data_IF_258916797093
#
_entry.id   IF_258916797093
#
_cell.length_a   1.000
_cell.length_b   1.000
_cell.length_c   1.000
_cell.angle_alpha   90.00
_cell.angle_beta   90.00
_cell.angle_gamma   90.00
#
_symmetry.space_group_name_H-M   'P 1'
#
loop_
_entity.id
_entity.type
_entity.pdbx_description
1 polymer ?
#
# COMPACT_ATOMS: atom_id res chain seq x y z
N UNK A 1 5.65 -50.91 17.41
CA UNK A 1 5.83 -49.70 18.02
C UNK A 1 4.49 -49.32 16.61
N UNK A 2 3.24 -49.06 16.64
CA UNK A 2 2.49 -48.37 15.91
C UNK A 2 2.85 -47.44 15.99
N UNK A 3 3.64 -46.37 16.51
CA UNK A 3 3.40 -45.11 16.49
C UNK A 3 4.54 -44.71 15.77
N UNK A 4 5.67 -45.49 15.44
CA UNK A 4 7.10 -44.97 14.43
C UNK A 4 7.34 -45.51 13.36
N UNK A 5 5.59 -46.13 12.48
CA UNK A 5 5.34 -46.29 10.95
C UNK A 5 5.66 -45.08 10.41
N UNK A 6 6.70 -45.44 9.60
CA UNK A 6 7.07 -44.78 8.44
C UNK A 6 6.19 -43.32 7.68
N UNK A 7 5.21 -44.18 7.16
CA UNK A 7 4.24 -43.13 6.15
C UNK A 7 3.32 -42.12 7.36
N UNK A 8 3.39 -41.90 8.72
CA UNK A 8 2.46 -41.34 9.43
C UNK A 8 3.91 -40.16 9.72
N UNK A 9 5.09 -39.94 9.26
CA UNK A 9 5.88 -39.14 9.44
C UNK A 9 5.42 -37.64 8.48
N UNK A 10 5.81 -36.45 9.02
CA UNK A 10 5.61 -34.84 8.34
C UNK A 10 6.46 -35.45 7.13
N UNK A 11 6.07 -34.91 5.73
CA UNK A 11 6.67 -34.90 4.27
C UNK A 11 6.72 -36.42 3.73
N UNK A 12 5.74 -37.47 3.93
CA UNK A 12 5.93 -38.77 3.30
C UNK A 12 4.93 -39.01 2.50
N UNK A 13 3.64 -38.12 2.69
CA UNK A 13 2.76 -38.02 1.64
C UNK A 13 3.11 -37.05 0.56
N UNK A 14 2.92 -37.58 -0.93
CA UNK A 14 2.67 -36.74 -1.76
C UNK A 14 2.36 -35.27 -1.97
N UNK A 15 3.01 -34.38 -2.59
CA UNK A 15 2.83 -32.99 -2.41
C UNK A 15 1.48 -32.94 -3.24
N UNK A 16 0.40 -31.84 -2.02
CA UNK A 16 -1.02 -31.81 -2.37
C UNK A 16 -1.31 -30.80 -3.67
N UNK A 17 -1.48 -30.86 -4.46
CA UNK A 17 -1.68 -30.14 -6.27
C UNK A 17 -3.05 -29.73 -6.00
N UNK A 18 -3.31 -28.21 -6.11
CA UNK A 18 -4.78 -27.22 -6.45
C UNK A 18 -5.04 -28.17 -7.60
N UNK A 19 -5.93 -28.52 -7.98
CA UNK A 19 -6.71 -28.59 -9.72
C UNK A 19 -7.01 -27.48 -10.19
N UNK A 20 -7.27 -26.66 -8.69
CA UNK A 20 -7.88 -24.98 -9.15
C UNK A 20 -7.16 -23.81 -9.01
N UNK A 21 -6.68 -22.63 -10.04
CA UNK A 21 -6.05 -21.50 -9.52
C UNK A 21 -6.39 -21.45 -8.44
N UNK A 22 -5.38 -20.72 -7.08
CA UNK A 22 -5.68 -20.13 -5.64
C UNK A 22 -6.03 -19.09 -6.11
N UNK A 23 -6.15 -17.90 -7.23
CA UNK A 23 -7.13 -16.94 -7.52
C UNK A 23 -7.17 -17.10 -9.07
N UNK A 24 -8.13 -16.53 -9.39
CA UNK A 24 -8.88 -16.71 -10.76
C UNK A 24 -7.71 -14.92 -11.16
N UNK A 25 -7.23 -15.72 -12.61
CA UNK A 25 -6.03 -14.60 -13.18
C UNK A 25 -6.74 -13.52 -14.01
N UNK A 26 -8.11 -13.45 -14.02
CA UNK A 26 -8.98 -12.38 -14.55
C UNK A 26 -9.42 -11.50 -13.90
N UNK A 27 -8.92 -11.26 -12.22
CA UNK A 27 -8.95 -10.61 -11.05
C UNK A 27 -7.89 -9.80 -11.17
N UNK A 28 -8.08 -8.44 -10.71
CA UNK A 28 -6.80 -7.73 -9.98
C UNK A 28 -6.49 -7.96 -8.49
N UNK A 29 -4.99 -8.13 -8.79
CA UNK A 29 -4.17 -8.60 -7.60
C UNK A 29 -4.42 -7.60 -6.50
N UNK A 30 -5.07 -8.20 -5.46
CA UNK A 30 -5.37 -7.01 -4.07
C UNK A 30 -4.79 -6.64 -3.31
N UNK A 31 -3.91 -5.58 -2.92
CA UNK A 31 -2.72 -5.27 -2.14
C UNK A 31 -3.05 -4.64 -1.33
N UNK A 32 -2.47 -3.92 0.01
CA UNK A 32 -2.31 -2.74 0.78
C UNK A 32 -1.28 -2.44 0.87
N UNK A 33 -0.99 -0.89 1.01
CA UNK A 33 0.24 -0.74 1.13
C UNK A 33 1.28 -1.13 2.16
N UNK A 34 0.87 -1.84 2.91
CA UNK A 34 2.07 -2.69 4.19
C UNK A 34 1.50 -3.78 3.76
N UNK A 35 1.40 -4.72 2.72
CA UNK A 35 1.58 -5.83 1.79
C UNK A 35 2.28 -6.06 1.10
N UNK A 36 2.66 -3.95 0.25
CA UNK A 36 3.20 -4.22 -0.88
C UNK A 36 4.81 -4.21 -0.20
N UNK A 37 4.81 -3.38 0.85
CA UNK A 37 5.66 -3.43 1.88
C UNK A 37 7.08 -4.63 1.84
N UNK A 38 5.96 -5.57 2.58
CA UNK A 38 6.25 -7.39 3.19
C UNK A 38 7.03 -8.21 1.42
N UNK A 39 5.56 -7.91 0.02
CA UNK A 39 5.86 -8.07 -0.70
C UNK A 39 7.81 -7.83 -1.40
N UNK A 40 7.26 -6.46 -1.50
CA UNK A 40 8.92 -6.06 -2.10
C UNK A 40 10.43 -6.04 -1.02
N UNK A 41 10.28 -5.97 0.51
CA UNK A 41 11.59 -5.79 1.25
C UNK A 41 11.51 -7.49 1.78
N UNK A 42 10.28 -7.77 2.10
CA UNK A 42 10.90 -8.98 3.20
C UNK A 42 10.27 -10.38 2.44
N UNK A 43 9.78 -10.84 1.81
CA UNK A 43 9.77 -12.15 0.96
C UNK A 43 8.30 -12.48 0.31
N UNK A 44 8.33 -12.55 -0.91
CA UNK A 44 6.96 -13.10 -1.61
C UNK A 44 6.10 -14.33 -1.13
N UNK A 45 6.78 -15.56 -0.46
CA UNK A 45 6.38 -16.59 -0.13
C UNK A 45 5.73 -16.06 1.13
N UNK A 46 6.35 -15.43 1.78
CA UNK A 46 5.60 -15.11 3.26
C UNK A 46 4.27 -13.91 2.79
N UNK A 47 4.20 -13.64 2.20
CA UNK A 47 3.60 -12.60 1.87
C UNK A 47 2.05 -13.76 1.12
N UNK A 48 2.16 -14.33 0.48
CA UNK A 48 1.41 -15.33 -0.22
C UNK A 48 0.92 -16.38 0.98
N UNK A 49 1.73 -16.81 1.86
CA UNK A 49 1.21 -17.57 2.71
C UNK A 49 0.40 -16.83 3.81
N UNK A 50 0.37 -15.50 4.14
CA UNK A 50 -0.21 -14.82 5.26
C UNK A 50 -1.29 -14.49 4.75
N UNK A 51 -1.16 -13.56 2.79
CA UNK A 51 -2.99 -13.05 2.64
C UNK A 51 -3.63 -14.44 1.72
N UNK A 52 -2.80 -15.23 0.92
CA UNK A 52 -3.95 -16.15 -0.02
C UNK A 52 -3.95 -17.32 1.31
N UNK A 53 -3.24 -18.02 1.88
CA UNK A 53 -3.41 -19.27 2.49
C UNK A 53 -3.88 -18.60 4.00
N UNK A 54 -4.04 -17.21 4.34
CA UNK A 54 -4.94 -16.93 5.65
C UNK A 54 -3.72 -17.57 6.59
N UNK A 55 -2.36 -18.15 6.70
CA UNK A 55 -1.29 -18.48 7.67
C UNK A 55 -0.74 -17.41 8.42
N UNK A 56 -1.37 -16.09 8.73
CA UNK A 56 -0.81 -15.57 9.50
C UNK A 56 -1.39 -16.10 11.47
N UNK A 57 0.14 -15.68 11.45
CA UNK A 57 -0.26 -15.43 13.26
C UNK A 57 -0.85 -14.48 13.92
N UNK A 58 -1.20 -15.23 15.00
CA UNK A 58 -2.74 -14.54 15.62
C UNK A 58 -1.66 -12.94 16.23
N UNK A 59 -2.78 -11.88 16.33
CA UNK A 59 -1.63 -10.67 16.55
C UNK A 59 -1.32 -10.91 17.90
N UNK A 60 -0.10 -10.43 17.86
CA UNK A 60 0.34 -9.80 19.37
C UNK A 60 0.10 -8.67 19.94
N UNK A 61 0.24 -8.60 21.60
CA UNK A 61 -0.12 -7.72 22.52
C UNK A 61 0.91 -6.07 21.64
N UNK A 62 1.89 -6.19 21.04
CA UNK A 62 2.51 -4.92 20.01
C UNK A 62 1.82 -4.86 19.03
N UNK A 63 0.76 -5.62 18.38
CA UNK A 63 0.26 -4.87 17.08
C UNK A 63 -1.32 -4.73 17.75
N UNK A 64 -1.93 -5.14 18.87
CA UNK A 64 -3.06 -4.73 19.31
C UNK A 64 -2.70 -3.13 19.99
N UNK A 65 -1.39 -3.25 20.59
CA UNK A 65 -1.13 -1.64 21.10
C UNK A 65 -1.18 -0.42 19.54
N UNK A 66 -0.54 -1.43 18.74
CA UNK A 66 -0.36 -0.27 17.58
C UNK A 66 -1.40 0.04 16.92
N UNK A 67 -3.00 -0.53 16.94
CA UNK A 67 -3.89 -0.36 16.21
C UNK A 67 -4.57 0.72 17.78
N UNK A 68 -4.74 0.26 18.84
CA UNK A 68 -5.50 1.17 19.65
C UNK A 68 -4.83 2.85 19.43
N UNK A 69 -3.44 2.79 19.45
CA UNK A 69 -2.68 3.87 19.23
C UNK A 69 -3.11 4.70 18.16
N UNK A 70 -3.17 4.04 17.12
CA UNK A 70 -3.46 4.69 15.97
C UNK A 70 -5.30 5.35 15.77
N UNK A 71 -5.85 4.50 16.57
CA UNK A 71 -7.79 4.73 16.75
C UNK A 71 -7.37 5.93 17.52
N UNK A 72 -6.95 6.07 18.62
CA UNK A 72 -7.07 7.17 19.91
C UNK A 72 -5.99 8.48 18.68
N UNK A 73 -5.09 8.03 18.10
CA UNK A 73 -3.97 9.57 17.50
C UNK A 73 -5.26 10.20 16.58
N UNK A 74 -6.17 9.07 15.60
CA UNK A 74 -7.15 9.32 14.56
C UNK A 74 -8.23 10.42 15.01
N UNK A 75 -8.65 9.71 16.51
CA UNK A 75 -9.67 10.28 17.33
C UNK A 75 -9.70 12.28 17.24
N UNK A 76 -8.57 11.66 17.93
CA UNK A 76 -8.20 13.58 17.99
C UNK A 76 -7.60 14.39 16.91
N UNK A 77 -6.90 13.66 15.84
CA UNK A 77 -6.82 14.29 14.67
C UNK A 77 -8.27 14.91 13.88
N UNK A 78 -9.21 13.71 13.65
CA UNK A 78 -10.86 14.09 13.44
C UNK A 78 -11.19 14.88 14.29
N UNK A 79 -10.88 15.35 15.45
CA UNK A 79 -11.81 16.12 16.21
C UNK A 79 -12.76 15.61 17.08
N UNK A 80 -12.65 14.27 17.74
CA UNK A 80 -13.59 13.62 17.87
C UNK A 80 -13.51 13.31 19.73
N UNK A 81 -12.18 13.21 19.59
CA UNK A 81 -11.64 13.14 20.74
C UNK A 81 -10.90 14.34 21.32
N UNK A 82 -10.98 15.38 22.45
CA UNK A 82 -10.27 16.50 23.07
C UNK A 82 -8.60 15.70 22.54
N UNK A 83 -7.59 16.62 22.34
CA UNK A 83 -6.44 16.64 22.22
C UNK A 83 -5.25 16.41 23.69
N UNK A 84 -5.69 15.64 24.38
CA UNK A 84 -5.30 16.29 25.68
C UNK A 84 -4.87 14.53 26.65
N UNK A 85 -4.20 14.51 27.19
CA UNK A 85 -3.80 13.19 27.60
C UNK A 85 -4.32 12.50 28.65
N UNK A 86 -5.04 13.02 29.36
CA UNK A 86 -5.68 12.39 30.56
C UNK A 86 -6.95 11.74 29.65
N UNK A 87 -7.46 12.49 29.02
CA UNK A 87 -8.81 11.98 28.22
C UNK A 87 -8.17 10.45 27.41
N UNK A 88 -7.14 10.73 26.49
CA UNK A 88 -6.35 9.62 26.28
C UNK A 88 -6.05 8.26 27.00
N UNK A 89 -5.53 8.29 28.00
CA UNK A 89 -5.15 7.88 28.81
C UNK A 89 -6.49 6.95 29.28
N UNK A 90 -7.53 7.47 29.95
CA UNK A 90 -8.50 7.17 29.91
C UNK A 90 -8.95 5.72 29.01
N UNK A 91 -9.18 6.58 27.72
CA UNK A 91 -9.52 5.60 26.45
C UNK A 91 -8.73 4.50 26.48
N UNK A 92 -7.21 4.86 26.65
CA UNK A 92 -6.52 3.29 26.58
C UNK A 92 -6.61 2.67 27.11
N UNK A 93 -7.07 2.69 28.58
CA UNK A 93 -7.37 2.25 29.52
C UNK A 93 -9.12 1.29 29.54
N UNK A 94 -9.96 1.63 28.78
CA UNK A 94 -11.22 1.11 28.63
C UNK A 94 -11.07 0.21 28.08
N UNK A 95 -10.00 -0.10 26.76
CA UNK A 95 -9.27 -1.19 26.07
C UNK A 95 -8.34 -2.29 26.58
N UNK A 96 -7.45 -1.69 27.09
CA UNK A 96 -5.98 -2.10 28.00
C UNK A 96 -5.82 -3.74 28.10
N UNK A 97 -7.31 -3.43 29.07
CA UNK A 97 -8.07 -5.27 29.38
C UNK A 97 -7.60 -6.11 28.55
N UNK A 98 -8.37 -5.44 27.35
CA UNK A 98 -8.56 -6.93 26.53
C UNK A 98 -7.45 -7.12 25.70
N UNK A 99 -6.06 -6.44 25.77
CA UNK A 99 -4.68 -6.47 25.43
C UNK A 99 -4.34 -8.11 26.15
N UNK A 100 -3.66 -9.28 25.31
CA UNK A 100 -3.14 -10.21 26.34
C UNK A 100 -1.97 -10.10 26.25
N UNK A 101 -1.27 -9.98 27.82
CA UNK A 101 0.10 -9.71 27.87
C UNK A 101 0.36 -11.03 28.61
N UNK A 102 2.05 -11.64 28.26
CA UNK A 102 2.50 -12.78 28.76
C UNK A 102 2.60 -12.96 30.14
N UNK A 103 2.56 -11.69 30.81
CA UNK A 103 3.14 -11.10 32.03
C UNK A 103 2.59 -9.93 32.75
N UNK A 104 2.27 -9.46 33.84
CA UNK A 104 1.85 -7.93 34.22
C UNK A 104 2.65 -6.74 34.03
N UNK A 105 4.19 -6.97 34.25
CA UNK A 105 4.67 -6.42 34.39
C UNK A 105 5.42 -5.86 32.93
N UNK A 106 4.72 -6.72 32.15
CA UNK A 106 4.66 -6.07 30.61
C UNK A 106 3.93 -5.41 30.19
N UNK A 107 2.68 -6.03 30.54
CA UNK A 107 1.49 -4.77 30.37
C UNK A 107 1.83 -3.23 30.84
N UNK A 108 2.11 -3.30 32.32
CA UNK A 108 2.39 -2.00 32.78
C UNK A 108 3.52 -1.42 31.72
N UNK A 109 5.02 -2.25 31.43
CA UNK A 109 5.56 -1.57 30.84
C UNK A 109 5.16 -1.11 29.31
N UNK A 110 4.53 -1.71 28.27
CA UNK A 110 3.70 -1.19 27.24
C UNK A 110 2.83 -0.26 27.50
N UNK A 111 2.18 -0.29 28.80
CA UNK A 111 1.09 1.24 28.65
C UNK A 111 1.94 2.35 29.29
N UNK A 112 2.87 2.09 30.11
CA UNK A 112 3.73 3.48 30.12
C UNK A 112 4.88 3.59 28.75
N UNK A 113 4.90 2.93 27.40
CA UNK A 113 5.33 3.05 26.06
C UNK A 113 4.34 3.99 25.55
N UNK A 114 2.76 3.24 25.65
CA UNK A 114 1.76 4.10 25.12
C UNK A 114 1.51 5.63 25.31
N UNK A 115 1.94 5.58 27.16
CA UNK A 115 1.42 7.12 27.37
C UNK A 115 2.49 7.87 26.51
N UNK A 116 3.58 7.76 26.83
CA UNK A 116 5.24 8.14 25.79
C UNK A 116 4.94 8.57 25.06
N UNK A 117 4.41 8.02 23.44
CA UNK A 117 4.13 8.06 22.05
C UNK A 117 2.55 8.90 22.13
N UNK A 118 1.54 8.74 23.01
CA UNK A 118 0.56 9.74 22.66
C UNK A 118 1.07 11.05 23.23
N UNK A 119 1.86 11.59 24.17
CA UNK A 119 2.66 12.44 24.83
C UNK A 119 2.92 13.32 23.64
N UNK A 120 4.14 12.45 22.91
CA UNK A 120 4.95 12.70 21.49
C UNK A 120 3.81 12.92 20.52
N UNK A 121 2.64 12.39 20.49
CA UNK A 121 1.60 13.03 19.29
C UNK A 121 0.75 13.83 19.46
N UNK A 122 0.64 14.02 20.83
CA UNK A 122 0.10 15.42 21.33
C UNK A 122 0.67 16.75 20.29
N UNK A 123 2.14 16.46 21.33
CA UNK A 123 3.03 17.66 20.96
C UNK A 123 2.94 18.17 19.62
N UNK A 124 3.40 16.66 18.63
CA UNK A 124 3.41 17.16 17.20
C UNK A 124 1.84 17.70 16.81
N UNK A 125 0.37 17.19 17.05
CA UNK A 125 -0.53 17.30 16.60
C UNK A 125 -1.03 18.99 16.47
N UNK A 126 -0.36 19.61 17.84
CA UNK A 126 -0.46 20.99 18.08
C UNK A 126 0.67 21.63 17.27
N UNK A 127 1.88 21.27 16.83
CA UNK A 127 2.50 22.25 16.57
C UNK A 127 2.23 22.71 14.75
N UNK A 128 2.52 24.05 14.69
CA UNK A 128 2.76 24.28 13.18
C UNK A 128 3.15 23.99 12.53
N UNK A 129 3.15 23.22 11.27
CA UNK A 129 3.89 21.86 10.67
C UNK A 129 4.29 22.77 9.03
N UNK A 130 4.77 23.59 9.16
CA UNK A 130 5.35 24.96 8.09
C UNK A 130 4.19 25.09 7.34
N UNK A 131 2.80 25.51 7.99
CA UNK A 131 1.78 25.91 7.34
C UNK A 131 0.62 24.82 6.74
N UNK A 132 1.01 23.44 6.92
CA UNK A 132 0.35 22.47 6.07
C UNK A 132 -0.95 22.16 7.45
N UNK A 133 -2.09 21.96 6.67
CA UNK A 133 -3.27 22.12 7.01
C UNK A 133 -4.33 20.82 7.08
N UNK A 134 -4.58 20.01 7.91
CA UNK A 134 -5.23 18.63 8.40
C UNK A 134 -6.80 18.80 7.02
N UNK A 135 -6.85 18.06 6.23
CA UNK A 135 -8.05 18.16 5.68
C UNK A 135 -9.06 17.20 5.98
N UNK A 136 -8.11 15.81 6.00
CA UNK A 136 -8.49 14.45 6.32
C UNK A 136 -8.21 13.61 7.09
N UNK A 137 -8.76 12.88 8.44
CA UNK A 137 -8.04 11.52 9.17
C UNK A 137 -8.66 10.34 8.18
N UNK A 138 -7.88 9.37 8.14
CA UNK A 138 -8.53 7.78 8.13
C UNK A 138 -8.73 7.53 6.81
N UNK A 139 -8.60 8.61 5.87
CA UNK A 139 -9.11 8.31 4.41
C UNK A 139 -9.21 7.22 3.32
N UNK A 140 -10.18 6.46 3.32
CA UNK A 140 -9.70 5.14 2.21
C UNK A 140 -9.55 5.76 0.96
N UNK A 141 -9.10 5.21 0.91
CA UNK A 141 -8.49 4.98 -0.70
C UNK A 141 -8.57 3.70 -1.74
N UNK A 142 -9.11 3.22 -3.14
CA UNK A 142 -9.16 2.33 -3.74
C UNK A 142 -8.57 2.24 -5.14
N UNK A 143 -7.34 2.06 -5.37
CA UNK A 143 -6.19 2.32 -5.99
C UNK A 143 -6.08 1.17 -7.71
N UNK A 144 -6.76 1.20 -9.04
CA UNK A 144 -6.13 -0.22 -9.81
C UNK A 144 -5.14 0.39 -10.79
N UNK A 145 -4.13 -0.39 -10.60
CA UNK A 145 -3.29 0.39 -11.28
C UNK A 145 -2.71 -1.03 -11.90
N UNK A 146 -2.09 -0.54 -13.71
CA UNK A 146 -1.37 -1.54 -14.62
C UNK A 146 -0.09 -2.11 -14.10
N UNK A 147 -0.10 -3.35 -14.34
CA UNK A 147 1.37 -3.66 -14.14
C UNK A 147 1.72 -4.48 -15.05
N UNK A 148 2.11 -4.16 -16.20
CA UNK A 148 2.46 -5.04 -17.19
C UNK A 148 0.46 -6.09 -17.90
N UNK A 149 1.07 -7.05 -17.51
CA UNK A 149 -0.40 -7.95 -18.52
C UNK A 149 -1.68 -8.12 -17.06
N UNK A 150 -1.16 -7.76 -15.65
CA UNK A 150 -1.53 -7.56 -14.72
C UNK A 150 -2.18 -6.06 -14.09
N UNK A 151 -3.20 -6.34 -13.63
CA UNK A 151 -3.89 -5.40 -13.07
C UNK A 151 -3.82 -5.56 -11.14
N UNK A 152 -3.38 -4.16 -10.74
CA UNK A 152 -3.10 -4.56 -9.65
C UNK A 152 -4.10 -3.89 -8.30
N UNK A 153 -4.91 -3.88 -7.56
CA UNK A 153 -6.20 -3.13 -6.94
C UNK A 153 -5.45 -2.77 -5.23
N UNK A 154 -4.90 -1.62 -5.37
CA UNK A 154 -4.03 -1.28 -4.08
C UNK A 154 -5.39 -0.66 -3.34
N UNK A 155 -5.78 -1.25 -2.53
CA UNK A 155 -6.97 -0.52 -0.91
C UNK A 155 -5.89 -0.19 -0.09
N UNK A 156 -6.21 0.96 1.00
CA UNK A 156 -5.91 1.24 2.32
C UNK A 156 -6.87 2.32 3.17
N UNK A 157 -5.84 2.82 3.48
CA UNK A 157 -6.08 4.07 4.67
C UNK A 157 -4.79 4.57 4.78
N UNK A 158 -5.29 5.98 4.51
CA UNK A 158 -4.06 7.20 5.09
C UNK A 158 -4.56 8.01 6.53
N UNK A 159 -3.61 7.57 6.96
CA UNK A 159 -3.74 7.96 8.51
C UNK A 159 -4.18 9.44 8.58
N UNK A 160 -3.79 10.12 7.85
CA UNK A 160 -3.78 11.59 7.68
C UNK A 160 -3.44 12.17 6.39
N UNK A 161 -4.21 13.18 6.02
CA UNK A 161 -4.16 13.89 4.58
C UNK A 161 -4.43 15.69 5.38
N UNK A 162 -3.26 16.01 4.48
CA UNK A 162 -2.88 17.42 4.62
C UNK A 162 -2.96 18.26 3.60
N UNK A 163 -3.21 19.74 3.37
CA UNK A 163 -3.43 20.57 2.08
C UNK A 163 -1.92 21.18 2.59
N UNK A 164 -0.79 21.16 1.99
CA UNK A 164 0.28 22.52 1.68
C UNK A 164 -0.01 23.62 1.52
N UNK A 165 1.32 24.66 1.79
CA UNK A 165 0.86 26.03 1.14
C UNK A 165 0.48 26.00 0.08
N UNK A 166 0.71 25.58 -1.10
CA UNK A 166 0.75 25.43 -2.81
C UNK A 166 -0.45 24.69 -2.95
N UNK A 167 -1.16 24.20 -1.81
CA UNK A 167 -2.61 23.20 -1.92
C UNK A 167 -2.45 22.40 -2.38
N UNK A 168 -1.31 21.38 -2.24
CA UNK A 168 -0.78 20.01 -2.88
C UNK A 168 -1.36 19.29 -1.44
N UNK A 169 -1.31 18.11 -2.24
CA UNK A 169 -1.73 16.80 -0.85
C UNK A 169 -0.54 15.94 -0.34
N UNK A 170 -0.45 16.23 1.19
CA UNK A 170 0.87 15.51 1.81
C UNK A 170 0.46 14.49 2.51
N UNK A 171 0.54 13.65 2.50
CA UNK A 171 0.02 12.06 3.30
C UNK A 171 0.92 11.97 4.66
N UNK A 172 0.34 11.59 5.42
CA UNK A 172 0.86 11.37 7.01
C UNK A 172 1.08 10.29 7.27
N UNK A 173 1.59 9.00 8.12
CA UNK A 173 1.43 7.73 8.03
C UNK A 173 2.42 7.93 9.65
N UNK A 174 1.03 7.31 10.87
CA UNK A 174 1.92 7.44 12.17
C UNK A 174 2.25 5.98 12.24
N UNK A 175 3.58 5.81 12.62
CA UNK A 175 3.86 4.26 12.72
C UNK A 175 4.41 4.20 14.54
N UNK A 176 3.91 2.86 14.97
CA UNK A 176 3.89 2.65 16.48
C UNK A 176 5.04 1.85 16.81
N UNK A 177 5.68 1.54 15.71
CA UNK A 177 7.29 0.06 15.46
C UNK A 177 8.37 0.96 16.85
N UNK A 178 8.74 -0.07 17.37
CA UNK A 178 10.13 0.16 18.27
C UNK A 178 11.60 0.61 17.52
N UNK A 179 11.43 0.45 15.85
CA UNK A 179 12.77 0.61 14.83
C UNK A 179 11.70 1.48 13.93
N UNK A 180 12.68 2.17 13.56
CA UNK A 180 12.62 3.39 12.32
C UNK A 180 13.32 2.58 11.36
N UNK A 181 12.89 2.80 9.80
CA UNK A 181 13.88 2.88 8.53
C UNK A 181 14.39 3.78 8.60
N UNK A 182 15.88 3.99 8.23
CA UNK A 182 16.84 4.55 7.87
C UNK A 182 16.26 5.73 6.74
N UNK A 183 17.46 6.70 6.66
CA UNK A 183 16.41 8.01 5.62
C UNK A 183 16.79 7.17 4.63
N UNK A 184 17.70 6.65 3.98
CA UNK A 184 17.77 5.90 2.39
C UNK A 184 16.64 4.72 2.12
N UNK A 185 16.03 4.54 3.16
CA UNK A 185 15.12 3.35 3.23
C UNK A 185 13.97 3.89 3.25
N UNK A 186 13.68 5.69 3.53
CA UNK A 186 12.53 6.03 3.57
C UNK A 186 12.49 6.75 2.35
N UNK A 187 13.72 7.03 1.91
CA UNK A 187 13.48 7.58 0.14
C UNK A 187 12.73 6.70 -0.94
N UNK A 188 13.23 5.37 -0.43
CA UNK A 188 12.36 4.41 -1.54
C UNK A 188 11.35 3.72 -0.63
N UNK A 189 10.74 4.17 0.51
CA UNK A 189 9.22 3.29 0.92
C UNK A 189 8.19 3.11 -0.45
N UNK A 190 7.86 1.97 -0.36
CA UNK A 190 6.72 1.83 -1.21
C UNK A 190 5.78 2.04 -0.41
N UNK A 191 5.25 2.00 0.66
CA UNK A 191 3.81 2.16 1.21
C UNK A 191 3.66 3.43 0.98
N UNK A 192 4.50 4.22 1.34
CA UNK A 192 4.67 6.25 1.42
C UNK A 192 4.14 6.28 -0.49
N UNK A 193 5.13 5.77 -1.10
CA UNK A 193 4.80 6.03 -2.87
C UNK A 193 3.69 5.15 -3.12
N UNK A 194 3.42 4.27 -2.32
CA UNK A 194 2.17 3.99 -3.14
C UNK A 194 0.97 5.64 -2.15
N UNK A 195 0.81 5.72 -1.42
CA UNK A 195 -0.11 7.17 -1.23
C UNK A 195 0.02 8.24 -1.88
N UNK A 196 1.00 8.40 -2.16
CA UNK A 196 1.29 9.59 -3.38
C UNK A 196 1.26 9.27 -4.73
N UNK A 197 0.87 7.99 -5.32
CA UNK A 197 0.85 7.53 -6.22
C UNK A 197 -1.08 7.52 -6.64
N UNK A 198 -1.52 6.99 -4.83
CA UNK A 198 -2.89 7.18 -4.86
C UNK A 198 -3.71 8.78 -5.01
N UNK A 199 -2.88 9.46 -4.13
CA UNK A 199 -3.24 11.38 -4.40
C UNK A 199 -3.07 11.22 -5.96
N UNK A 200 -2.15 11.19 -7.20
CA UNK A 200 -2.33 11.65 -8.47
C UNK A 200 -3.11 10.80 -8.93
N UNK A 201 -3.82 9.95 -8.78
CA UNK A 201 -4.83 8.62 -9.56
C UNK A 201 -6.76 9.21 -8.74
N UNK A 202 -6.63 10.48 -7.71
CA UNK A 202 -7.38 11.35 -6.93
C UNK A 202 -8.26 10.53 -6.12
N UNK A 203 -7.37 9.53 -5.25
CA UNK A 203 -7.89 9.38 -3.95
C UNK A 203 -8.32 10.07 -2.83
N UNK A 204 -7.90 11.66 -3.08
CA UNK A 204 -8.45 12.54 -2.31
C UNK A 204 -9.15 13.78 -2.80
N UNK A 205 -9.28 13.42 -4.53
CA UNK A 205 -10.51 14.36 -4.86
C UNK A 205 -11.28 15.08 -3.81
N UNK A 206 -12.48 13.90 -3.21
CA UNK A 206 -13.18 14.50 -2.30
C UNK A 206 -13.01 15.49 -0.93
N UNK A 207 -11.72 15.06 -0.58
CA UNK A 207 -11.35 16.22 0.27
C UNK A 207 -10.70 17.56 0.07
N UNK A 208 -10.81 17.63 -1.53
CA UNK A 208 -9.97 18.82 -2.05
C UNK A 208 -11.37 19.59 -3.03
N UNK A 209 -12.35 19.18 -2.65
CA UNK A 209 -13.50 19.76 -3.46
C UNK A 209 -13.88 19.55 -4.77
N UNK A 210 -13.51 17.83 -5.03
CA UNK A 210 -13.13 17.84 -6.10
C UNK A 210 -12.50 17.97 -7.06
N UNK A 211 -11.41 18.69 -6.73
CA UNK A 211 -10.13 19.22 -7.78
C UNK A 211 -9.00 17.85 -7.41
N UNK A 212 -8.56 17.69 -8.14
CA UNK A 212 -6.82 17.17 -8.10
C UNK A 212 -6.34 17.20 -7.54
N UNK A 213 -5.17 17.13 -6.53
CA UNK A 213 -4.12 17.57 -5.86
C UNK A 213 -2.78 17.05 -6.28
N UNK A 214 -2.05 18.18 -6.41
CA UNK A 214 -0.45 16.79 -6.74
C UNK A 214 -0.22 16.29 -5.20
N UNK A 215 0.76 15.45 -5.38
CA UNK A 215 1.60 14.81 -4.47
C UNK A 215 2.73 16.00 -3.75
N UNK A 216 2.22 16.57 -2.71
CA UNK A 216 3.68 17.47 -1.94
C UNK A 216 4.07 16.80 -1.50
N UNK A 217 4.06 15.35 -1.29
CA UNK A 217 5.47 14.32 -0.42
C UNK A 217 4.63 13.37 0.48
N UNK A 218 5.19 12.90 1.23
CA UNK A 218 4.64 11.47 2.38
C UNK A 218 5.65 11.58 3.63
N UNK A 219 4.91 11.61 4.99
CA UNK A 219 6.53 11.32 5.80
C UNK A 219 5.47 10.20 6.85
N UNK A 220 6.65 9.74 7.32
CA UNK A 220 6.54 8.85 8.85
C UNK A 220 6.47 9.57 9.79
N UNK A 221 5.68 9.15 10.89
CA UNK A 221 5.71 9.96 12.00
C UNK A 221 6.11 8.62 13.14
N UNK A 222 7.16 8.74 14.18
CA UNK A 222 7.61 7.72 14.41
C UNK A 222 7.84 7.79 16.35
N UNK A 223 5.96 7.74 16.70
CA UNK A 223 5.46 8.23 17.88
C UNK A 223 6.12 7.80 18.88
N UNK A 224 7.25 6.20 19.01
CA UNK A 224 7.80 5.76 19.97
C UNK A 224 9.04 5.75 19.54
N UNK A 225 9.63 6.81 18.82
CA UNK A 225 10.82 7.65 19.05
C UNK A 225 11.18 8.61 18.80
N UNK A 226 12.16 9.26 19.92
CA UNK A 226 12.45 10.37 20.23
C UNK A 226 12.57 11.14 18.85
N UNK A 227 12.56 12.45 18.46
CA UNK A 227 13.51 13.39 17.31
C UNK A 227 14.70 13.36 17.85
N UNK A 228 15.70 13.48 17.43
CA UNK A 228 16.83 13.95 17.39
C UNK A 228 17.06 15.21 18.06
N UNK A 229 17.98 15.67 18.99
CA UNK A 229 18.04 16.60 19.92
C UNK A 229 17.77 18.27 19.18
N UNK A 230 18.51 18.16 18.29
CA UNK A 230 18.27 19.12 16.89
C UNK A 230 17.03 19.77 16.67
N UNK A 231 16.03 18.95 16.54
CA UNK A 231 15.18 18.55 16.40
C UNK A 231 13.66 18.31 17.15
N UNK A 232 14.06 18.91 18.29
CA UNK A 232 13.21 18.60 19.85
C UNK A 232 13.37 17.51 20.61
N UNK A 233 14.11 17.02 20.07
CA UNK A 233 14.87 15.77 20.95
C UNK A 233 13.59 15.00 21.28
N UNK A 234 13.77 13.87 22.75
CA UNK A 234 12.34 13.33 23.35
C UNK A 234 10.98 13.22 23.30
N UNK A 235 10.82 15.02 23.25
CA UNK A 235 9.87 15.02 23.70
C UNK A 235 8.97 15.09 22.05
N UNK A 236 9.21 15.28 20.86
CA UNK A 236 8.63 15.01 19.49
C UNK A 236 9.21 13.39 19.24
N UNK A 237 8.00 13.46 18.23
CA UNK A 237 8.32 12.06 17.15
C UNK A 237 9.32 12.17 16.25
N UNK A 238 10.20 11.16 15.60
CA UNK A 238 11.13 11.04 14.99
C UNK A 238 10.33 11.30 13.20
N UNK A 239 10.27 12.51 12.94
CA UNK A 239 9.48 12.39 11.59
C UNK A 239 10.73 11.92 10.23
N UNK A 240 10.43 11.30 9.29
CA UNK A 240 10.98 11.09 7.92
C UNK A 240 10.19 11.37 6.59
N UNK A 241 10.57 12.15 6.06
CA UNK A 241 9.83 12.54 4.97
C UNK A 241 10.31 12.06 3.89
N UNK A 242 9.75 11.41 2.62
CA UNK A 242 9.87 11.15 1.62
C UNK A 242 9.48 12.34 0.12
N UNK A 243 10.10 12.72 -0.11
CA UNK A 243 9.86 13.72 -1.42
C UNK A 243 9.12 13.20 -2.33
N UNK A 244 8.36 14.03 -2.79
CA UNK A 244 7.45 13.68 -3.87
C UNK A 244 8.17 12.80 -5.50
N UNK A 245 7.35 12.01 -5.95
CA UNK A 245 8.46 11.32 -7.51
C UNK A 245 8.47 12.72 -8.10
N UNK A 246 9.62 12.79 -9.24
CA UNK A 246 10.15 13.83 -9.75
C UNK A 246 9.29 13.47 -11.11
N UNK A 247 8.52 14.27 -11.72
CA UNK A 247 7.76 14.23 -12.56
C UNK A 247 5.78 14.56 -12.73
N UNK A 248 5.56 14.89 -11.02
CA UNK A 248 4.20 15.59 -11.07
C UNK A 248 3.88 16.70 -11.32
N UNK A 249 4.31 17.30 -11.82
CA UNK A 249 4.04 18.81 -12.35
C UNK A 249 3.41 18.80 -13.71
N UNK A 250 3.63 18.21 -14.41
CA UNK A 250 3.03 17.86 -15.66
C UNK A 250 2.50 16.49 -15.59
N UNK A 251 1.22 16.01 -16.18
CA UNK A 251 0.84 14.97 -16.11
C UNK A 251 1.69 14.12 -17.24
N UNK A 252 2.76 13.31 -16.66
CA UNK A 252 3.54 12.19 -17.57
C UNK A 252 2.90 11.06 -17.18
N UNK A 253 2.10 11.32 -17.95
CA UNK A 253 0.84 9.65 -18.51
C UNK A 253 1.95 8.75 -18.64
N UNK A 254 2.09 7.94 -17.31
CA UNK A 254 2.61 6.02 -17.29
C UNK A 254 1.88 6.00 -18.52
N UNK A 255 2.75 5.55 -19.99
CA UNK A 255 2.79 5.25 -21.20
C UNK A 255 1.43 3.93 -21.00
N UNK A 256 0.61 3.87 -21.15
CA UNK A 256 -0.65 3.24 -21.03
C UNK A 256 0.02 2.04 -21.98
N UNK A 257 0.10 0.81 -21.84
CA UNK A 257 -0.28 0.18 -22.75
C UNK A 257 -0.97 -0.29 -23.61
N UNK A 258 0.05 -0.63 -24.69
CA UNK A 258 -1.43 -0.91 -26.37
C UNK A 258 -2.45 -1.46 -25.84
N UNK A 259 -3.72 -0.60 -25.40
CA UNK A 259 -5.46 -1.51 -25.56
C UNK A 259 -5.48 -2.71 -26.29
N UNK A 260 -5.75 -3.57 -25.79
CA UNK A 260 -6.76 -4.92 -26.98
C UNK A 260 -7.52 -3.89 -27.43
N UNK A 261 -8.12 -4.13 -28.18
CA UNK A 261 -9.25 -3.59 -29.07
C UNK A 261 -10.03 -4.38 -28.41
N UNK A 262 -11.58 -4.70 -27.27
CA UNK A 262 -12.40 -4.70 -27.29
C UNK A 262 -13.71 -4.38 -28.04
N UNK A 263 -13.94 -5.06 -29.25
CA UNK A 263 -15.30 -4.96 -30.17
C UNK A 263 -16.14 -5.55 -29.32
N UNK A 264 -17.05 -4.66 -28.96
CA UNK A 264 -18.41 -5.13 -28.21
C UNK A 264 -19.16 -5.43 -29.70
N UNK A 265 -19.72 -6.73 -30.01
CA UNK A 265 -20.14 -6.76 -30.91
C UNK A 265 -21.27 -7.16 -29.91
N UNK A 266 -22.71 -6.54 -30.07
CA UNK A 266 -24.47 -7.00 -28.94
C UNK A 266 -24.59 -7.74 -30.19
N UNK A 267 -24.99 -9.38 -29.63
CA UNK A 267 -25.52 -9.86 -30.57
C UNK A 267 -25.84 -11.20 -29.42
N UNK A 268 -27.17 -11.20 -29.34
CA UNK A 268 -28.12 -12.26 -28.68
C UNK A 268 -27.86 -13.77 -28.71
N UNK A 269 -27.81 -14.82 -27.92
CA UNK A 269 -27.45 -16.12 -28.51
C UNK A 269 -28.82 -16.64 -28.64
N UNK A 270 -28.83 -16.97 -30.37
CA UNK A 270 -29.62 -18.73 -30.80
C UNK A 270 -28.99 -19.81 -30.69
N UNK A 271 -29.43 -20.46 -29.75
CA UNK A 271 -29.07 -21.92 -30.17
C UNK A 271 -29.56 -22.32 -31.10
N UNK A 272 -28.41 -23.52 -31.49
CA UNK A 272 -28.73 -24.97 -32.46
C UNK A 272 -27.22 -25.27 -32.73
N UNK A 273 -27.42 -27.10 -32.37
CA UNK A 273 -26.81 -28.35 -33.22
C UNK A 273 -25.65 -28.06 -33.57
N UNK A 274 -24.66 -28.99 -33.34
CA UNK A 274 -23.42 -30.13 -33.93
C UNK A 274 -23.85 -30.21 -35.29
N UNK A 275 -23.17 -30.48 -36.10
CA UNK A 275 -22.31 -31.62 -36.29
C UNK A 275 -20.94 -31.69 -36.82
N UNK A 276 -20.29 -33.13 -36.29
CA UNK A 276 -19.49 -34.20 -36.76
C UNK A 276 -18.59 -33.88 -38.14
N UNK A 277 -17.52 -34.37 -37.89
CA UNK A 277 -16.28 -33.77 -38.85
C UNK A 277 -16.28 -35.37 -39.66
N UNK A 278 -15.63 -35.32 -40.77
CA UNK A 278 -14.17 -35.92 -41.06
C UNK A 278 -12.84 -35.37 -42.03
N UNK A 279 -12.07 -35.65 -41.13
CA UNK A 279 -10.71 -35.74 -41.62
C UNK A 279 -9.64 -35.30 -43.42
N UNK A 280 -8.35 -35.10 -43.77
CA UNK A 280 -7.64 -35.29 -44.67
C UNK A 280 -7.09 -34.35 -45.04
N UNK A 281 -5.61 -34.72 -46.21
CA UNK A 281 -4.43 -34.29 -45.48
C UNK A 281 -3.22 -34.20 -46.22
N UNK A 282 -2.61 -33.18 -46.14
CA UNK A 282 -1.21 -33.16 -46.14
C UNK A 282 -0.16 -31.91 -47.20
N UNK A 283 0.82 -31.44 -46.80
CA UNK A 283 1.90 -30.80 -47.61
C UNK A 283 2.15 -29.66 -47.16
N UNK A 284 3.33 -29.07 -46.57
CA UNK A 284 4.67 -27.92 -47.07
C UNK A 284 5.52 -28.59 -47.97
N UNK A 285 6.54 -28.06 -48.31
CA UNK A 285 6.86 -26.54 -47.92
C UNK A 285 7.54 -25.75 -48.89
N UNK A 286 7.88 -24.57 -48.90
CA UNK A 286 9.22 -23.58 -49.68
C UNK A 286 9.16 -21.79 -49.47
N UNK A 287 10.53 -21.51 -49.26
CA UNK A 287 11.18 -21.07 -48.90
C UNK A 287 11.40 -19.57 -49.89
N UNK A 288 12.01 -18.37 -49.93
CA UNK A 288 12.94 -16.92 -50.59
C UNK A 288 12.66 -15.65 -49.89
N UNK A 289 13.29 -15.65 -49.12
CA UNK A 289 14.51 -14.93 -49.44
C UNK A 289 14.74 -13.47 -50.22
N UNK A 290 15.31 -12.77 -49.85
CA UNK A 290 16.09 -11.06 -50.25
C UNK A 290 15.36 -9.37 -49.65
N UNK A 291 16.67 -9.30 -48.78
CA UNK A 291 17.57 -7.85 -49.18
C UNK A 291 16.62 -6.56 -48.94
N UNK A 292 16.76 -5.31 -48.89
CA UNK A 292 18.56 -5.13 -48.45
C UNK A 292 17.96 -3.71 -48.05
N UNK A 293 19.33 -2.68 -47.57
CA UNK A 293 18.77 -1.14 -47.72
C UNK A 293 18.68 -0.36 -47.03
N UNK A 294 18.38 0.25 -46.20
CA UNK A 294 19.56 1.38 -45.46
C UNK A 294 19.68 2.51 -46.29
N UNK A 295 19.04 3.60 -45.66
CA UNK A 295 19.59 4.95 -45.39
C UNK A 295 18.69 5.16 -44.55
N UNK A 296 19.36 6.40 -43.59
CA UNK A 296 19.84 7.20 -43.60
C UNK A 296 19.11 8.77 -43.30
N UNK A 297 19.55 9.41 -41.91
CA UNK A 297 19.54 10.81 -41.86
C UNK A 297 17.88 11.45 -42.26
N UNK A 298 17.31 11.99 -40.89
CA UNK A 298 17.68 12.81 -39.52
C UNK A 298 17.51 14.04 -39.76
N UNK A 299 16.37 14.75 -38.93
CA UNK A 299 16.44 15.84 -38.75
C UNK A 299 15.34 16.19 -37.24
N UNK A 300 15.98 17.01 -36.83
CA UNK A 300 15.21 18.24 -35.19
C UNK A 300 14.41 18.52 -35.67
N UNK A 301 12.82 17.98 -35.11
CA UNK A 301 11.94 18.95 -34.70
C UNK A 301 11.00 18.34 -33.23
N UNK A 302 11.68 19.44 -31.79
CA UNK A 302 10.51 19.48 -30.75
C UNK A 302 9.65 20.45 -31.10
N UNK A 303 8.73 21.09 -30.31
CA UNK A 303 7.42 20.00 -29.92
C UNK A 303 6.37 20.58 -30.42
N UNK A 304 5.45 19.40 -31.07
CA UNK A 304 3.66 19.88 -30.36
C UNK A 304 3.27 19.13 -29.32
N UNK A 305 2.62 19.65 -28.12
CA UNK A 305 1.53 19.35 -27.65
C UNK A 305 0.09 19.29 -27.85
N UNK A 306 -0.32 18.11 -28.18
CA UNK A 306 -1.61 17.48 -27.66
C UNK A 306 -1.74 16.56 -27.23
N UNK A 307 -2.51 16.49 -26.08
CA UNK A 307 -3.10 15.60 -25.32
C UNK A 307 -3.91 15.03 -25.99
N UNK A 308 -4.47 14.01 -26.34
CA UNK A 308 -6.03 13.16 -26.53
C UNK A 308 -5.91 11.58 -25.60
#
# INVERSE_FOLDING_TARGET
MPSAHPYRWWGMFEPTESKVPLRDRDQPVALSGSALDQLANTCALQWFLGREVKADAPATAAQGFGNVVHVLADEVASGHTPADLDVLMERLDSVWNALAFDAPWKSEQEKENARVALERFLQWHVMDRAGRTPVASEHDFDVTLEAGDYEVRIRGQMDRVEADGDGRAYVVDFKTGKQAPSAKEVERHPQLAVYQLAVAEGAVDDVFDGTRPGPGGAELVQLRQGAAKRDGGETLPKVQAQEPPEGSGSATCWPRPPGRSSTNGSGRPRASTAPTAPSGPRAAPGPRAGTSSNDRRGAFASPVSACD
#
